data_IF_297322558069
#
_entry.id   IF_297322558069
#
_cell.length_a   1.000
_cell.length_b   1.000
_cell.length_c   1.000
_cell.angle_alpha   90.00
_cell.angle_beta   90.00
_cell.angle_gamma   90.00
#
_symmetry.space_group_name_H-M   'P 1'
#
loop_
_entity.id
_entity.type
_entity.pdbx_description
1 polymer ?
#
# COMPACT_ATOMS: atom_id res chain seq x y z
N UNK A 1 22.38 7.87 6.54
CA UNK A 1 21.25 7.25 5.55
C UNK A 1 19.95 6.85 6.98
N UNK A 2 19.02 7.22 6.63
CA UNK A 2 17.62 6.98 6.97
C UNK A 2 16.85 6.14 6.66
N UNK A 3 16.43 5.12 7.66
CA UNK A 3 15.34 3.82 7.29
C UNK A 3 14.14 4.53 6.82
N UNK A 4 13.50 4.02 5.50
CA UNK A 4 12.02 4.54 5.55
C UNK A 4 11.05 3.39 6.23
N UNK A 5 10.36 4.43 7.03
CA UNK A 5 9.34 2.93 7.77
C UNK A 5 8.21 2.68 6.78
N UNK A 6 7.33 2.84 5.77
CA UNK A 6 6.84 2.56 4.72
C UNK A 6 7.13 3.08 3.31
N UNK A 7 7.49 1.85 2.66
CA UNK A 7 7.30 2.39 1.32
C UNK A 7 6.38 1.83 0.53
N UNK A 8 5.69 2.54 -0.33
CA UNK A 8 4.75 2.15 -1.10
C UNK A 8 4.63 2.26 -2.53
N UNK A 9 4.94 1.10 -3.53
CA UNK A 9 5.16 1.14 -5.00
C UNK A 9 4.09 0.95 -5.12
N UNK A 10 3.15 1.83 -5.56
CA UNK A 10 2.28 1.64 -6.69
C UNK A 10 2.29 1.75 -7.92
N UNK A 11 1.58 0.53 -8.65
CA UNK A 11 1.53 0.30 -10.02
C UNK A 11 0.07 0.17 -10.54
N UNK A 12 -0.27 1.30 -11.68
CA UNK A 12 -1.09 1.59 -12.48
C UNK A 12 -1.15 2.37 -13.60
N UNK A 13 -1.65 2.00 -14.45
CA UNK A 13 -1.62 2.37 -15.38
C UNK A 13 -2.16 4.08 -15.38
N UNK A 14 -1.26 5.33 -16.09
CA UNK A 14 -1.86 6.85 -16.04
C UNK A 14 -3.06 7.09 -17.22
N UNK A 15 -3.47 5.62 -17.84
CA UNK A 15 -4.91 5.91 -18.98
C UNK A 15 -5.48 5.31 -19.09
N UNK A 16 -6.72 4.74 -18.91
CA UNK A 16 -7.02 3.56 -20.19
C UNK A 16 -8.60 3.85 -20.66
N UNK A 17 -9.74 3.15 -20.82
CA UNK A 17 -10.73 3.38 -21.57
C UNK A 17 -11.64 3.03 -20.59
N UNK A 18 -12.86 3.47 -21.08
CA UNK A 18 -14.27 3.31 -20.43
C UNK A 18 -14.68 2.08 -19.89
N UNK A 19 -15.15 1.54 -18.96
CA UNK A 19 -15.09 0.38 -18.26
C UNK A 19 -14.58 -0.67 -18.92
N UNK A 20 -13.30 -0.24 -18.90
CA UNK A 20 -11.86 -1.49 -19.27
C UNK A 20 -11.48 -2.18 -17.94
N UNK A 21 -10.97 -2.79 -17.46
CA UNK A 21 -10.53 -3.09 -16.26
C UNK A 21 -8.83 -3.07 -16.29
N UNK A 22 -8.78 -2.88 -15.06
CA UNK A 22 -8.02 -2.50 -14.17
C UNK A 22 -7.09 -2.42 -13.06
N UNK A 23 -6.12 -3.30 -13.14
CA UNK A 23 -5.14 -3.82 -12.29
C UNK A 23 -4.66 -3.09 -11.36
N UNK A 24 -4.67 -2.40 -10.06
CA UNK A 24 -3.76 -1.80 -9.44
C UNK A 24 -2.79 -2.62 -8.50
N UNK A 25 -1.58 -2.21 -8.21
CA UNK A 25 -0.74 -3.41 -8.18
C UNK A 25 -0.07 -2.33 -6.69
N UNK A 26 -0.26 -2.51 -5.62
CA UNK A 26 0.74 -1.99 -4.21
C UNK A 26 1.58 -2.92 -4.05
N UNK A 27 2.51 -2.72 -3.66
CA UNK A 27 4.09 -3.61 -3.24
C UNK A 27 4.38 -2.44 -1.99
N UNK A 28 3.97 -3.25 -0.60
CA UNK A 28 4.14 -2.62 0.60
C UNK A 28 5.23 -2.85 1.42
N UNK A 29 6.94 -2.41 1.40
CA UNK A 29 8.16 -2.61 2.31
C UNK A 29 8.32 -1.33 2.97
N UNK A 30 9.15 -1.98 3.86
CA UNK A 30 10.08 -1.61 5.19
C UNK A 30 11.62 -1.60 5.48
N UNK A 31 12.14 -0.59 5.99
CA UNK A 31 13.40 -0.84 5.91
C UNK A 31 14.00 -0.89 7.84
N UNK A 32 12.72 -0.64 8.02
CA UNK A 32 12.81 -1.08 9.85
C UNK A 32 13.91 -2.53 10.32
N UNK A 33 14.60 -2.37 11.26
CA UNK A 33 14.81 -3.76 11.58
C UNK A 33 14.28 -4.78 12.22
N UNK A 34 12.90 -4.06 12.61
CA UNK A 34 11.69 -4.65 13.38
C UNK A 34 10.23 -5.23 12.55
N UNK A 35 9.97 -5.71 12.59
CA UNK A 35 8.33 -6.27 12.02
C UNK A 35 7.03 -4.99 12.59
N UNK A 36 6.64 -4.56 11.62
CA UNK A 36 5.96 -3.55 11.70
C UNK A 36 4.53 -4.33 11.33
N UNK A 37 3.48 -4.81 11.82
CA UNK A 37 2.25 -5.40 11.88
C UNK A 37 2.73 -6.45 10.50
N UNK A 38 3.37 -7.45 10.95
CA UNK A 38 3.68 -8.81 9.84
C UNK A 38 3.97 -8.20 8.47
N UNK A 39 4.76 -6.66 8.51
CA UNK A 39 5.29 -6.24 7.26
C UNK A 39 7.02 -6.40 7.71
N UNK A 40 7.83 -6.96 7.58
CA UNK A 40 8.99 -7.16 7.49
C UNK A 40 9.77 -6.73 6.34
N UNK A 41 11.34 -6.49 6.20
CA UNK A 41 12.26 -6.64 5.00
C UNK A 41 12.63 -7.06 4.45
N UNK A 42 12.17 -8.22 5.02
CA UNK A 42 12.28 -9.70 3.99
C UNK A 42 11.20 -10.22 3.57
N UNK A 43 10.17 -9.67 4.00
CA UNK A 43 8.71 -10.15 3.43
C UNK A 43 7.85 -8.94 3.56
N UNK A 44 7.82 -8.49 2.10
CA UNK A 44 7.13 -7.44 1.85
C UNK A 44 5.91 -8.07 1.61
N UNK A 45 4.70 -7.27 1.31
CA UNK A 45 3.28 -7.29 0.75
C UNK A 45 2.80 -6.92 -0.03
N UNK A 46 2.16 -7.58 -1.15
CA UNK A 46 1.63 -7.16 -2.85
C UNK A 46 0.36 -7.26 -2.65
N UNK A 47 -0.43 -6.31 -2.79
CA UNK A 47 -2.10 -6.15 -2.80
C UNK A 47 -2.69 -5.82 -4.39
N UNK A 48 -3.38 -6.32 -4.48
CA UNK A 48 -4.20 -6.52 -6.21
C UNK A 48 -5.66 -5.67 -5.74
N UNK A 49 -5.73 -5.21 -6.81
CA UNK A 49 -7.27 -4.57 -7.05
C UNK A 49 -7.72 -4.13 -8.16
N UNK A 50 -8.57 -4.97 -9.03
CA UNK A 50 -9.34 -5.43 -10.32
C UNK A 50 -10.45 -4.01 -10.38
N UNK A 51 -10.90 -3.12 -11.14
CA UNK A 51 -11.69 -2.27 -11.17
C UNK A 51 -11.89 -1.85 -12.65
N UNK A 52 -13.34 -1.00 -13.18
CA UNK A 52 -13.59 -1.00 -13.89
C UNK A 52 -14.26 0.75 -14.06
N UNK A 53 -13.30 1.58 -14.44
CA UNK A 53 -13.29 3.36 -14.75
C UNK A 53 -14.26 3.40 -15.44
N UNK A 54 -15.06 4.39 -15.40
CA UNK A 54 -16.35 4.98 -16.27
C UNK A 54 -15.94 6.47 -16.67
N UNK A 55 -15.36 6.78 -15.51
CA UNK A 55 -14.76 8.38 -15.55
C UNK A 55 -13.44 8.94 -14.86
N UNK A 56 -12.73 9.57 -15.24
CA UNK A 56 -11.15 10.00 -15.23
C UNK A 56 -11.48 9.71 -13.08
N UNK A 57 -10.76 9.03 -12.34
CA UNK A 57 -10.73 9.21 -10.77
C UNK A 57 -9.32 9.26 -10.19
N UNK A 58 -9.10 9.76 -8.99
CA UNK A 58 -8.01 10.06 -8.42
C UNK A 58 -7.82 9.03 -7.03
N UNK A 59 -7.39 7.99 -7.46
CA UNK A 59 -7.33 7.14 -6.17
C UNK A 59 -6.41 7.57 -5.34
N UNK A 60 -6.65 7.02 -4.01
CA UNK A 60 -5.55 7.28 -2.88
C UNK A 60 -5.34 5.89 -1.92
N UNK A 61 -3.87 5.34 -2.64
CA UNK A 61 -3.73 4.54 -1.72
C UNK A 61 -3.34 4.60 -0.28
N UNK A 62 -4.23 3.97 0.55
CA UNK A 62 -4.03 4.16 1.77
C UNK A 62 -3.36 3.11 2.76
N UNK A 63 -2.21 2.71 3.66
CA UNK A 63 -1.69 1.60 4.55
C UNK A 63 -1.77 1.95 6.16
N UNK A 64 -2.50 1.96 6.82
CA UNK A 64 -2.63 2.32 8.25
C UNK A 64 -1.94 1.07 9.00
N UNK A 65 -1.01 0.89 10.38
CA UNK A 65 -0.61 0.76 10.79
C UNK A 65 -1.30 0.34 12.40
N UNK A 66 -2.09 -0.79 12.67
CA UNK A 66 -2.97 -1.15 13.17
C UNK A 66 -2.50 -1.99 14.20
N UNK A 67 -3.37 -1.82 15.68
CA UNK A 67 -2.97 -2.41 16.41
C UNK A 67 -4.22 -3.77 16.91
N UNK A 68 -4.39 -4.67 15.62
CA UNK A 68 -4.67 -5.69 15.59
C UNK A 68 -4.55 -6.87 16.22
N UNK A 69 -4.78 -7.54 17.06
CA UNK A 69 -4.22 -9.04 17.54
C UNK A 69 -4.81 -10.33 16.44
N UNK A 70 -4.19 -11.15 16.70
CA UNK A 70 -4.22 -12.50 15.77
C UNK A 70 -4.31 -12.38 14.57
N UNK A 71 -3.47 -11.30 14.08
CA UNK A 71 -2.55 -10.88 12.60
C UNK A 71 -1.23 -11.69 12.82
N UNK A 72 -0.28 -11.19 13.50
CA UNK A 72 0.85 -11.37 13.96
C UNK A 72 1.20 -12.65 14.29
N UNK A 73 2.79 -13.28 13.97
CA UNK A 73 3.00 -14.60 14.89
C UNK A 73 3.50 -13.80 16.85
N UNK A 74 2.52 -14.82 16.95
CA UNK A 74 2.61 -14.36 18.90
C UNK A 74 2.26 -12.76 19.20
N UNK A 75 1.82 -12.20 18.51
CA UNK A 75 1.07 -11.04 18.83
C UNK A 75 2.20 -10.04 18.91
N UNK A 76 3.20 -9.59 18.14
CA UNK A 76 4.58 -9.15 18.50
C UNK A 76 5.00 -8.44 17.37
N UNK A 77 4.95 -7.15 17.57
CA UNK A 77 5.04 -6.10 16.23
C UNK A 77 5.40 -4.83 17.02
N UNK A 78 5.90 -4.01 16.22
CA UNK A 78 5.92 -2.88 16.57
C UNK A 78 5.45 -1.53 15.91
N UNK A 79 5.15 -0.25 15.96
CA UNK A 79 4.51 0.79 15.43
C UNK A 79 5.43 2.43 15.67
N UNK A 80 5.37 2.80 14.72
CA UNK A 80 6.56 3.66 14.15
C UNK A 80 5.77 4.59 14.93
N UNK A 81 6.23 5.84 15.69
CA UNK A 81 5.82 7.08 16.74
C UNK A 81 5.91 7.80 15.64
N UNK A 82 6.50 8.07 14.38
CA UNK A 82 6.59 8.82 13.12
C UNK A 82 4.89 9.51 12.63
N UNK A 83 4.24 7.84 12.10
CA UNK A 83 3.25 8.02 11.60
C UNK A 83 2.60 6.65 11.62
N UNK A 84 1.40 6.55 11.73
CA UNK A 84 0.83 4.84 11.44
C UNK A 84 -0.05 5.19 10.06
N UNK A 85 -0.38 6.23 9.60
CA UNK A 85 -0.75 6.51 8.18
C UNK A 85 -0.05 6.79 7.07
N UNK A 86 -0.30 6.22 6.11
CA UNK A 86 0.80 6.48 4.89
C UNK A 86 -0.47 6.50 3.28
N UNK A 87 -0.35 7.70 2.64
CA UNK A 87 -0.93 7.56 1.89
C UNK A 87 -0.19 8.09 0.51
N UNK A 88 -1.09 7.41 -0.86
CA UNK A 88 -0.05 7.88 -2.26
C UNK A 88 -1.27 8.31 -2.89
N UNK A 89 -1.37 9.12 -3.75
CA UNK A 89 -2.10 9.64 -4.85
C UNK A 89 -2.01 9.66 -6.19
N UNK A 90 -2.65 8.42 -6.96
CA UNK A 90 -2.19 8.34 -8.57
C UNK A 90 -3.78 8.74 -8.90
N UNK A 91 -4.14 9.54 -10.14
CA UNK A 91 -4.81 9.85 -11.14
C UNK A 91 -5.08 8.90 -12.20
N UNK A 92 -5.80 8.16 -12.56
CA UNK A 92 -5.87 7.60 -13.85
C UNK A 92 -7.23 8.42 -14.60
N UNK A 93 -6.55 8.40 -15.94
CA UNK A 93 -7.57 9.36 -16.53
C UNK A 93 -8.20 7.85 -17.67
N UNK A 94 -9.08 8.45 -17.86
CA UNK A 94 -10.51 7.65 -18.95
C UNK A 94 -10.39 8.66 -20.17
N UNK A 95 -10.18 7.82 -21.09
CA UNK A 95 -10.67 8.30 -22.38
C UNK A 95 -11.52 7.82 -22.85
#
# INVERSE_FOLDING_TARGET
MTRKVMIMDVDIPQTTRANEEVTLKLVVKTELRECMVCLCPDYPRTFYWDFQPNNTVTIATVVDVVRELNICPNNKAVIPIEANRFRVLNTLRVY
#
